data_IF_682914044685
#
_entry.id   IF_682914044685
#
_cell.length_a   1.000
_cell.length_b   1.000
_cell.length_c   1.000
_cell.angle_alpha   90.00
_cell.angle_beta   90.00
_cell.angle_gamma   90.00
#
_symmetry.space_group_name_H-M   'P 1'
#
loop_
_entity.id
_entity.type
_entity.pdbx_description
1 polymer ?
#
# COMPACT_ATOMS: atom_id res chain seq x y z
N UNK A 1 15.35 -11.88 -3.02
CA UNK A 1 16.50 -12.83 -3.51
C UNK A 1 17.20 -11.81 -3.54
N UNK A 2 17.65 -10.79 -4.17
CA UNK A 2 18.90 -10.13 -4.54
C UNK A 2 19.68 -9.55 -3.21
N UNK A 3 19.26 -9.29 -2.14
CA UNK A 3 19.72 -8.76 -1.33
C UNK A 3 19.77 -9.73 0.06
N UNK A 4 19.38 -10.99 -0.28
CA UNK A 4 19.75 -12.39 0.84
C UNK A 4 18.97 -12.09 1.37
N UNK A 5 17.90 -11.50 1.64
CA UNK A 5 17.11 -11.35 2.71
C UNK A 5 15.98 -12.12 2.75
N UNK A 6 14.99 -12.82 4.12
CA UNK A 6 14.14 -13.32 4.63
C UNK A 6 13.57 -11.88 4.97
N UNK A 7 11.98 -11.74 4.81
CA UNK A 7 11.67 -10.37 6.17
C UNK A 7 9.79 -10.96 6.14
N UNK A 8 9.94 -10.88 7.51
CA UNK A 8 8.52 -11.28 8.18
C UNK A 8 7.42 -9.70 7.63
N UNK A 9 6.39 -10.20 7.15
CA UNK A 9 4.96 -9.67 7.18
C UNK A 9 3.46 -10.04 6.94
N UNK A 10 2.89 -9.28 7.60
CA UNK A 10 1.41 -9.74 7.64
C UNK A 10 0.36 -10.12 5.72
N UNK A 11 -0.15 -10.73 5.97
CA UNK A 11 -1.36 -10.64 4.85
C UNK A 11 -1.97 -9.52 4.62
N UNK A 12 -2.20 -9.12 3.19
CA UNK A 12 -2.41 -7.64 2.73
C UNK A 12 -1.73 -6.59 3.41
N UNK A 13 -0.43 -6.95 3.72
CA UNK A 13 0.90 -5.52 3.53
C UNK A 13 1.14 -5.22 2.59
N UNK A 14 1.40 -3.86 2.23
CA UNK A 14 1.86 -3.81 0.60
C UNK A 14 3.52 -4.02 0.63
N UNK A 15 3.63 -4.53 -0.79
CA UNK A 15 4.72 -4.95 -0.66
C UNK A 15 6.27 -4.29 -0.89
N UNK A 16 5.42 -2.42 -0.90
CA UNK A 16 6.52 -1.51 -1.10
C UNK A 16 6.59 -1.11 0.23
N UNK A 17 5.90 -0.98 0.80
CA UNK A 17 6.09 -0.82 2.14
C UNK A 17 6.30 -1.47 3.32
N UNK A 18 6.50 -2.80 3.19
CA UNK A 18 7.48 -3.72 3.38
C UNK A 18 8.75 -3.91 3.36
N UNK A 19 8.63 -4.06 2.03
CA UNK A 19 10.69 -3.39 1.21
C UNK A 19 11.08 -2.27 2.01
N UNK A 20 10.34 -0.85 2.06
CA UNK A 20 10.76 -0.21 2.03
C UNK A 20 11.39 0.40 4.26
N UNK A 21 10.33 -0.57 4.86
CA UNK A 21 9.98 -0.68 6.34
C UNK A 21 11.79 -1.72 6.97
N UNK A 22 11.56 -2.83 5.56
CA UNK A 22 12.77 -3.60 6.03
C UNK A 22 14.08 -3.08 5.46
N UNK A 23 14.24 -1.84 5.14
CA UNK A 23 15.49 -1.23 4.23
C UNK A 23 16.11 -1.93 3.17
N UNK A 24 14.79 -2.57 2.20
CA UNK A 24 15.74 -3.35 0.93
C UNK A 24 15.72 -2.34 -0.09
N UNK A 25 16.47 -2.28 -0.98
CA UNK A 25 16.72 -1.52 -1.85
C UNK A 25 15.66 -1.99 -3.18
N UNK A 26 14.60 -1.00 -3.33
CA UNK A 26 13.49 -1.53 -4.16
C UNK A 26 13.85 -0.37 -4.92
N UNK A 27 14.35 0.70 -5.15
CA UNK A 27 14.43 1.38 -6.37
C UNK A 27 15.88 1.53 -6.78
N UNK A 28 16.07 1.64 -8.13
CA UNK A 28 17.12 1.83 -8.83
C UNK A 28 17.87 3.42 -8.46
N UNK A 29 18.55 4.27 -9.02
CA UNK A 29 19.12 5.68 -9.16
C UNK A 29 17.85 6.68 -9.54
N UNK A 30 16.93 6.56 -10.29
CA UNK A 30 16.41 7.11 -11.05
C UNK A 30 15.03 7.47 -9.81
N UNK A 31 14.29 5.53 -9.50
CA UNK A 31 13.38 5.67 -8.35
C UNK A 31 13.78 6.39 -6.37
N UNK A 32 15.18 6.77 -6.41
CA UNK A 32 15.42 7.15 -5.29
C UNK A 32 15.40 8.74 -5.69
N UNK A 33 15.64 9.07 -6.82
CA UNK A 33 15.71 10.53 -6.63
C UNK A 33 13.98 11.22 -7.15
N UNK A 34 13.02 10.24 -7.67
CA UNK A 34 11.58 10.88 -7.97
C UNK A 34 11.02 9.29 -8.28
N UNK A 35 10.30 8.60 -7.33
CA UNK A 35 9.11 8.27 -7.34
C UNK A 35 7.59 8.74 -6.87
N UNK A 36 6.93 8.11 -6.72
CA UNK A 36 5.40 8.32 -6.61
C UNK A 36 4.92 8.73 -5.82
N UNK A 37 5.16 8.05 -4.41
CA UNK A 37 4.82 7.49 -3.48
C UNK A 37 3.82 6.35 -3.30
N UNK A 38 3.86 5.82 -4.47
CA UNK A 38 3.35 4.33 -4.34
C UNK A 38 1.44 4.29 -4.95
N UNK A 39 1.73 5.21 -5.98
CA UNK A 39 0.24 5.55 -6.74
C UNK A 39 0.55 4.79 -7.99
N UNK A 40 1.67 4.00 -8.68
CA UNK A 40 1.56 3.40 -9.29
C UNK A 40 1.90 4.01 -10.84
N UNK A 41 2.49 5.70 -10.82
CA UNK A 41 2.28 6.18 -11.99
C UNK A 41 3.80 6.31 -12.65
N UNK A 42 4.98 6.39 -11.85
CA UNK A 42 6.15 6.30 -11.91
C UNK A 42 6.98 5.06 -12.27
N UNK A 43 6.62 3.92 -12.14
CA UNK A 43 6.47 2.33 -12.67
C UNK A 43 7.89 2.33 -12.58
N UNK A 44 8.67 2.40 -11.39
CA UNK A 44 10.25 2.28 -10.48
C UNK A 44 10.21 1.46 -9.86
N UNK A 45 8.84 1.25 -9.29
CA UNK A 45 9.19 0.00 -8.09
C UNK A 45 8.83 -1.39 -8.60
N UNK A 46 9.57 -1.94 -9.50
CA UNK A 46 9.60 -3.33 -10.52
C UNK A 46 10.18 -4.41 -9.41
N UNK A 47 9.66 -5.54 -9.39
CA UNK A 47 9.87 -6.83 -8.96
C UNK A 47 9.47 -7.95 -9.71
N UNK A 48 9.91 -8.84 -9.99
CA UNK A 48 9.90 -9.80 -10.71
C UNK A 48 9.72 -11.37 -9.21
N UNK A 49 8.57 -11.99 -9.36
CA UNK A 49 7.86 -12.54 -8.64
C UNK A 49 8.82 -13.81 -9.11
N UNK A 50 8.94 -14.76 -8.22
CA UNK A 50 9.68 -16.10 -8.67
C UNK A 50 9.17 -17.21 -8.71
N UNK A 51 8.38 -17.74 -9.44
CA UNK A 51 7.62 -18.97 -9.13
C UNK A 51 7.92 -19.94 -8.25
N UNK A 52 7.35 -20.20 -6.98
CA UNK A 52 8.08 -21.11 -6.07
C UNK A 52 7.01 -21.39 -5.67
N UNK A 53 6.31 -22.62 -5.45
CA UNK A 53 5.16 -22.93 -4.91
C UNK A 53 3.38 -22.48 -5.11
N UNK A 54 2.82 -22.04 -4.44
CA UNK A 54 1.29 -21.84 -4.46
C UNK A 54 1.06 -20.72 -5.59
N UNK A 55 0.49 -20.59 -6.53
CA UNK A 55 0.46 -19.53 -8.15
C UNK A 55 -0.70 -18.37 -7.30
N UNK A 56 -0.68 -18.31 -5.96
CA UNK A 56 -1.41 -16.88 -5.60
C UNK A 56 -0.70 -16.26 -4.41
N UNK A 57 0.66 -15.88 -4.14
CA UNK A 57 1.40 -15.37 -3.25
C UNK A 57 0.93 -13.87 -2.99
N UNK A 58 0.91 -13.05 -4.08
CA UNK A 58 0.34 -12.17 -4.53
C UNK A 58 -1.05 -11.25 -4.87
N UNK A 59 -1.70 -10.12 -4.19
CA UNK A 59 -2.66 -9.96 -4.94
C UNK A 59 -3.40 -10.13 -6.38
N UNK A 60 -4.07 -9.90 -7.03
CA UNK A 60 -4.44 -9.83 -8.41
C UNK A 60 -4.04 -8.73 -8.93
N UNK A 61 -3.48 -8.82 -10.40
CA UNK A 61 -2.81 -7.23 -11.09
C UNK A 61 -3.76 -6.15 -10.83
N UNK A 62 -3.62 -5.15 -10.60
CA UNK A 62 -4.26 -3.61 -10.56
C UNK A 62 -4.59 -3.30 -11.96
N UNK A 63 -5.44 -3.09 -12.04
CA UNK A 63 -6.04 -1.92 -13.71
C UNK A 63 -4.48 -0.92 -13.87
N UNK A 64 -3.94 -0.66 -12.84
CA UNK A 64 -2.98 0.55 -13.20
C UNK A 64 -1.43 -0.44 -13.79
N UNK A 65 -1.39 -2.08 -13.00
CA UNK A 65 -0.19 -2.81 -13.57
C UNK A 65 -0.72 -3.40 -14.69
N UNK A 66 -1.89 -4.21 -15.35
CA UNK A 66 -2.47 -4.11 -16.61
C UNK A 66 -2.05 -3.50 -17.46
N UNK A 67 -2.02 -1.51 -17.34
CA UNK A 67 -1.72 -0.95 -18.80
C UNK A 67 -0.60 -0.53 -18.77
N UNK A 68 0.31 -0.71 -17.83
CA UNK A 68 1.67 -0.40 -17.20
C UNK A 68 2.68 -1.48 -17.70
N UNK A 69 2.35 -2.46 -17.27
CA UNK A 69 3.54 -3.46 -17.70
C UNK A 69 2.64 -4.67 -18.76
N UNK A 70 2.37 -3.74 -19.82
CA UNK A 70 1.35 -4.59 -21.02
C UNK A 70 2.66 -5.27 -21.91
N UNK A 71 3.99 -4.53 -21.79
CA UNK A 71 4.75 -5.70 -22.30
C UNK A 71 6.16 -5.85 -21.58
N UNK A 72 5.87 -6.13 -20.10
CA UNK A 72 7.00 -6.57 -19.18
C UNK A 72 6.46 -8.11 -19.17
N UNK A 73 7.46 -9.21 -18.86
CA UNK A 73 6.99 -10.76 -18.31
C UNK A 73 6.13 -10.33 -17.25
N UNK A 74 5.00 -11.62 -17.75
CA UNK A 74 3.72 -11.64 -16.95
C UNK A 74 4.38 -11.90 -14.96
N UNK A 75 5.55 -12.51 -14.85
CA UNK A 75 5.69 -12.27 -13.73
C UNK A 75 6.37 -10.84 -12.69
N UNK A 76 5.80 -9.95 -13.54
CA UNK A 76 6.86 -8.67 -12.77
C UNK A 76 5.82 -7.98 -13.02
N UNK A 77 5.82 -7.15 -11.11
CA UNK A 77 4.58 -6.79 -10.27
C UNK A 77 5.06 -5.04 -10.24
N UNK A 78 4.47 -4.14 -9.83
CA UNK A 78 4.97 -2.98 -9.24
C UNK A 78 4.44 -3.29 -7.68
N UNK A 79 5.45 -2.97 -7.20
CA UNK A 79 5.66 -3.59 -5.54
C UNK A 79 4.71 -2.59 -4.55
N UNK A 80 4.19 -1.00 -5.14
CA UNK A 80 3.33 -0.63 -4.95
C UNK A 80 1.98 -0.91 -5.06
N UNK A 81 1.76 -1.49 -5.43
CA UNK A 81 -0.37 -2.20 -6.21
C UNK A 81 0.55 -3.80 -5.81
N UNK A 82 1.12 -3.85 -5.37
CA UNK A 82 0.66 -5.95 -5.00
C UNK A 82 0.44 -6.03 -3.03
N UNK A 83 -0.46 -6.81 -2.63
CA UNK A 83 -0.34 -7.17 -1.65
C UNK A 83 0.11 -8.40 -1.12
N UNK A 84 0.86 -8.27 -0.16
CA UNK A 84 1.44 -9.51 0.65
C UNK A 84 0.38 -10.77 0.68
N UNK A 85 -0.07 -11.55 -0.37
CA UNK A 85 -1.13 -13.00 0.52
C UNK A 85 -0.69 -13.86 0.97
N UNK A 86 0.73 -14.70 0.61
CA UNK A 86 1.57 -15.77 1.35
C UNK A 86 2.36 -15.72 1.13
N UNK A 87 3.71 -16.51 1.38
CA UNK A 87 5.00 -16.53 1.34
C UNK A 87 5.56 -16.37 -0.16
N UNK A 88 6.79 -15.30 -0.44
CA UNK A 88 6.84 -15.28 -1.78
C UNK A 88 8.06 -14.78 -2.13
N UNK A 89 9.29 -15.57 -2.94
CA UNK A 89 10.17 -15.17 -3.48
C UNK A 89 10.04 -14.04 -4.81
N UNK A 90 11.10 -13.09 -3.63
CA UNK A 90 10.70 -12.10 -5.00
C UNK A 90 12.17 -10.95 -5.18
N UNK A 91 12.67 -11.23 -6.77
CA UNK A 91 13.29 -9.98 -7.56
C UNK A 91 13.37 -8.59 -7.27
N UNK A 92 14.11 -7.94 -6.35
CA UNK A 92 13.51 -6.48 -6.71
C UNK A 92 14.58 -5.77 -7.62
N UNK A 93 14.41 -4.54 -8.49
CA UNK A 93 15.04 -4.31 -10.05
C UNK A 93 15.46 -5.10 -10.33
N UNK A 94 14.56 -5.84 -10.99
CA UNK A 94 14.67 -6.95 -12.43
C UNK A 94 15.29 -6.50 -13.30
N UNK A 95 15.45 -4.82 -13.81
CA UNK A 95 15.95 -4.37 -14.70
C UNK A 95 17.69 -4.14 -14.83
N UNK A 96 17.82 -4.14 -13.17
CA UNK A 96 19.58 -3.71 -13.17
C UNK A 96 20.37 -4.69 -13.60
N UNK A 97 19.97 -6.34 -14.23
CA UNK A 97 20.26 -7.17 -15.24
C UNK A 97 20.62 -8.45 -13.66
N UNK A 98 21.07 -9.45 -14.19
CA UNK A 98 21.20 -10.67 -13.90
C UNK A 98 22.23 -11.16 -13.08
N UNK A 99 23.31 -10.13 -13.45
CA UNK A 99 24.96 -10.25 -12.66
C UNK A 99 25.08 -10.74 -11.42
N UNK A 100 25.52 -11.77 -10.84
CA UNK A 100 25.20 -12.69 -9.85
C UNK A 100 24.27 -12.93 -9.21
N UNK A 101 22.79 -13.11 -9.77
CA UNK A 101 21.34 -13.27 -9.28
C UNK A 101 21.17 -15.01 -9.17
N UNK A 102 21.86 -15.19 -10.36
CA UNK A 102 21.56 -16.93 -10.44
C UNK A 102 22.00 -17.86 -9.24
N UNK A 103 23.31 -17.53 -8.45
CA UNK A 103 23.46 -18.13 -7.36
C UNK A 103 22.60 -18.26 -6.06
N UNK A 104 22.24 -16.59 -5.86
CA UNK A 104 21.39 -15.97 -5.13
C UNK A 104 19.93 -16.73 -5.31
N UNK A 105 19.13 -17.08 -6.50
CA UNK A 105 18.36 -17.39 -6.79
C UNK A 105 18.31 -18.64 -6.64
N UNK A 106 19.13 -19.56 -7.01
CA UNK A 106 19.29 -20.60 -6.83
C UNK A 106 19.28 -21.60 -5.30
N UNK A 107 20.05 -20.38 -4.75
CA UNK A 107 20.22 -20.72 -3.00
C UNK A 107 18.92 -20.59 -2.46
N UNK A 108 17.97 -19.20 -2.60
CA UNK A 108 17.02 -19.40 -2.17
C UNK A 108 15.73 -20.17 -2.62
N UNK A 109 15.53 -20.91 -3.62
CA UNK A 109 14.57 -21.88 -4.44
C UNK A 109 15.15 -23.30 -3.94
N UNK A 110 16.37 -23.50 -2.84
CA UNK A 110 16.88 -25.25 -2.38
C UNK A 110 15.95 -24.65 -0.72
N UNK A 111 15.46 -23.86 -0.51
CA UNK A 111 14.81 -23.26 1.06
C UNK A 111 13.58 -23.78 0.79
N UNK A 112 12.65 -24.48 1.05
CA UNK A 112 11.30 -24.18 1.32
C UNK A 112 10.92 -23.40 1.71
N UNK A 113 9.40 -22.44 0.83
CA UNK A 113 9.11 -21.18 1.57
C UNK A 113 8.13 -21.85 3.10
N UNK A 114 8.32 -20.76 4.00
CA UNK A 114 7.19 -20.86 5.39
C UNK A 114 6.12 -20.78 5.43
N UNK A 115 5.02 -21.99 5.73
CA UNK A 115 3.68 -21.72 5.11
C UNK A 115 3.49 -20.14 5.47
N UNK A 116 2.64 -19.17 5.09
CA UNK A 116 2.47 -17.97 5.37
C UNK A 116 1.09 -18.16 6.70
N UNK A 117 1.00 -17.37 7.82
CA UNK A 117 -0.56 -17.35 8.43
C UNK A 117 -1.77 -17.86 7.50
N UNK A 118 -2.12 -18.40 8.24
CA UNK A 118 -3.81 -18.76 7.59
C UNK A 118 -4.84 -17.39 8.21
N UNK A 119 -4.60 -17.05 8.99
CA UNK A 119 -5.30 -15.91 9.35
C UNK A 119 -4.21 -14.42 10.02
N UNK A 120 -5.14 -13.68 9.94
CA UNK A 120 -4.44 -12.04 10.40
C UNK A 120 -4.69 -12.52 11.91
N UNK A 121 -3.25 -12.06 12.40
CA UNK A 121 -3.24 -11.73 14.00
C UNK A 121 -4.25 -11.11 14.81
N UNK A 122 -4.96 -11.40 15.46
CA UNK A 122 -5.99 -10.43 15.99
C UNK A 122 -5.10 -9.19 16.55
N UNK A 123 -5.63 -7.58 16.35
CA UNK A 123 -5.22 -6.97 16.04
C UNK A 123 -4.87 -6.65 18.15
N UNK A 124 -3.86 -6.34 18.67
CA UNK A 124 -3.61 -5.91 19.99
C UNK A 124 -4.76 -5.59 20.62
N UNK A 125 -5.69 -6.05 22.00
CA UNK A 125 -6.89 -5.48 22.56
C UNK A 125 -6.17 -4.05 22.26
N UNK A 126 -7.19 -3.28 22.16
CA UNK A 126 -7.20 -1.82 22.53
C UNK A 126 -7.43 -1.83 23.79
N UNK A 127 -6.37 -0.87 24.18
CA UNK A 127 -6.25 -0.67 25.91
C UNK A 127 -7.04 0.10 26.09
N UNK A 128 -7.71 0.12 26.80
CA UNK A 128 -9.26 1.22 26.64
C UNK A 128 -8.66 2.45 27.63
N UNK A 129 -8.71 3.37 27.06
CA UNK A 129 -8.32 4.60 27.65
C UNK A 129 -9.51 4.95 27.79
N UNK A 130 -9.46 4.46 29.71
CA UNK A 130 -10.50 4.94 30.52
C UNK A 130 -9.62 6.13 31.18
N UNK A 131 -10.11 6.74 29.95
CA UNK A 131 -10.28 8.64 30.31
C UNK A 131 -11.62 8.89 30.98
N UNK A 132 -11.86 9.21 31.88
CA UNK A 132 -12.83 9.78 32.86
C UNK A 132 -13.44 11.00 32.45
N UNK A 133 -14.60 10.69 31.69
CA UNK A 133 -15.60 11.99 30.76
C UNK A 133 -15.77 12.62 32.17
N UNK A 134 -15.72 13.89 32.82
CA UNK A 134 -15.78 14.59 33.60
C UNK A 134 -16.99 15.73 32.44
N UNK A 135 -18.09 14.87 32.56
CA UNK A 135 -18.47 16.03 31.63
C UNK A 135 -19.95 16.53 32.96
N UNK A 136 -18.86 17.23 33.89
CA UNK A 136 -20.35 18.11 34.47
C UNK A 136 -21.24 18.57 33.68
N UNK A 137 -23.11 18.66 34.14
CA UNK A 137 -24.28 19.45 33.52
C UNK A 137 -24.37 21.15 34.64
N UNK A 138 -23.82 22.17 34.01
CA UNK A 138 -23.83 23.07 34.87
C UNK A 138 -24.29 24.40 34.15
N UNK A 139 -25.20 25.18 34.09
CA UNK A 139 -26.05 26.48 33.81
C UNK A 139 -26.91 26.58 32.90
N UNK A 140 -28.31 26.53 32.65
CA UNK A 140 -29.05 26.93 32.49
C UNK A 140 -28.51 28.51 32.61
N UNK A 141 -28.70 29.51 31.12
CA UNK A 141 -29.04 30.83 30.79
C UNK A 141 -30.28 30.89 30.29
N UNK A 142 -31.29 31.14 30.47
CA UNK A 142 -32.21 31.80 30.09
C UNK A 142 -31.88 33.29 29.80
N UNK A 143 -32.23 33.46 28.25
CA UNK A 143 -32.24 34.96 27.78
C UNK A 143 -33.15 35.16 26.74
N UNK A 144 -34.24 36.11 26.76
CA UNK A 144 -35.42 36.23 26.49
C UNK A 144 -34.88 37.12 25.42
N UNK A 145 -36.03 36.72 23.93
CA UNK A 145 -36.73 37.47 23.11
C UNK A 145 -35.70 38.59 22.35
N UNK A 146 -36.34 38.59 21.13
CA UNK A 146 -36.71 39.99 20.52
C UNK A 146 -36.70 39.69 18.91
N UNK A 147 -37.91 40.01 18.53
CA UNK A 147 -38.54 40.41 17.38
C UNK A 147 -37.91 40.96 16.28
N UNK A 148 -37.67 40.50 14.48
CA UNK A 148 -38.05 41.44 13.97
C UNK A 148 -37.90 41.26 12.66
N UNK A 149 -38.39 40.49 11.83
CA UNK A 149 -39.67 41.05 10.85
C UNK A 149 -38.63 41.61 9.49
N UNK A 150 -39.30 40.77 8.08
CA UNK A 150 -39.44 41.52 7.21
C UNK A 150 -38.53 42.28 6.26
N UNK A 151 -38.38 41.85 4.73
CA UNK A 151 -38.73 42.02 3.45
C UNK A 151 -37.99 41.61 2.76
N UNK A 152 -38.49 40.69 1.73
CA UNK A 152 -38.61 41.15 0.33
C UNK A 152 -37.91 41.48 -0.76
N UNK A 153 -38.21 40.63 -1.78
CA UNK A 153 -37.97 41.46 -3.50
C UNK A 153 -36.78 41.19 -3.74
N UNK A 154 -36.73 40.41 -4.93
CA UNK A 154 -37.04 40.23 -6.22
C UNK A 154 -35.79 41.02 -7.11
N UNK A 155 -35.68 40.63 -8.18
CA UNK A 155 -35.60 40.22 -9.57
C UNK A 155 -34.63 39.82 -10.38
N UNK A 156 -34.56 38.90 -11.34
CA UNK A 156 -34.77 38.75 -12.69
C UNK A 156 -33.77 39.61 -13.68
N UNK A 157 -33.07 38.50 -14.37
CA UNK A 157 -32.18 39.22 -15.64
C UNK A 157 -31.31 38.11 -15.82
N UNK A 158 -31.87 37.03 -17.30
CA UNK A 158 -31.84 36.58 -18.29
C UNK A 158 -30.82 37.80 -19.31
N UNK A 159 -30.06 36.85 -19.68
CA UNK A 159 -30.05 37.02 -21.31
C UNK A 159 -28.21 35.92 -21.38
N UNK A 160 -28.11 35.22 -22.01
CA UNK A 160 -27.98 34.58 -23.08
C UNK A 160 -27.32 35.80 -24.47
N UNK A 161 -26.96 35.57 -25.40
CA UNK A 161 -26.15 34.39 -25.95
C UNK A 161 -25.12 33.89 -26.11
#
# INVERSE_FOLDING_TARGET
>A
VREGRDVECYPGENLREVALREGIELYGLKGKLGNCGGCGQCITCFVDVVPAGSAVALSPRTGVEERKLIRRPQTWRLACQALVEHSVLVVTRPQAGEAGLAPLLAGALARPLPPGPTAWPEPPAAEADSSPDENEPGATREVAGSDIASATSDEVGDQAP
#
